data_IF_694552852731
#
_entry.id   IF_694552852731
#
_cell.length_a   1.000
_cell.length_b   1.000
_cell.length_c   1.000
_cell.angle_alpha   90.00
_cell.angle_beta   90.00
_cell.angle_gamma   90.00
#
_symmetry.space_group_name_H-M   'P 1'
#
loop_
_entity.id
_entity.type
_entity.pdbx_description
1 polymer ?
#
# COMPACT_ATOMS: atom_id res chain seq x y z
N UNK A 1 4.16 19.09 1.83
CA UNK A 1 3.78 18.42 3.12
C UNK A 1 2.72 17.94 3.13
N UNK A 2 1.43 18.66 3.15
CA UNK A 2 0.05 18.49 3.04
C UNK A 2 -0.44 17.03 2.84
N UNK A 3 -0.08 16.87 1.47
CA UNK A 3 -0.31 15.30 1.14
C UNK A 3 0.13 14.07 1.75
N UNK A 4 1.75 14.42 2.27
CA UNK A 4 2.33 13.62 3.16
C UNK A 4 1.63 12.88 4.62
N UNK A 5 1.42 14.31 5.18
CA UNK A 5 0.55 14.29 6.52
C UNK A 5 -0.69 13.45 6.10
N UNK A 6 -1.46 14.06 5.19
CA UNK A 6 -2.75 12.83 4.88
C UNK A 6 -2.60 11.62 4.81
N UNK A 7 -1.44 11.13 4.03
CA UNK A 7 -1.13 10.04 3.86
C UNK A 7 -0.71 9.23 5.24
N UNK A 8 0.17 9.81 6.53
CA UNK A 8 0.16 9.06 7.26
C UNK A 8 -1.51 8.92 8.34
N UNK A 9 -1.99 9.89 8.13
CA UNK A 9 -3.11 10.26 8.93
C UNK A 9 -4.36 9.00 8.37
N UNK A 10 -4.50 8.65 7.27
CA UNK A 10 -5.20 8.05 6.24
C UNK A 10 -4.51 6.23 6.95
N UNK A 11 -3.45 6.16 6.91
CA UNK A 11 -2.68 4.69 7.12
C UNK A 11 -2.78 4.36 8.54
N UNK A 12 -2.92 5.34 9.63
CA UNK A 12 -3.10 5.24 10.98
C UNK A 12 -4.46 4.94 11.50
N UNK A 13 -5.34 5.69 10.74
CA UNK A 13 -7.10 5.15 10.99
C UNK A 13 -7.67 4.03 10.16
N UNK A 14 -6.99 3.22 8.60
CA UNK A 14 -6.84 2.21 8.47
C UNK A 14 -6.23 1.43 9.45
N UNK A 15 -5.36 1.72 9.74
CA UNK A 15 -4.72 0.58 10.81
C UNK A 15 -5.66 0.45 12.13
N UNK A 16 -5.85 1.38 12.80
CA UNK A 16 -6.67 1.87 13.91
C UNK A 16 -8.26 0.98 13.47
N UNK A 17 -8.43 1.20 12.36
CA UNK A 17 -9.66 0.51 11.93
C UNK A 17 -9.96 -1.11 11.80
N UNK A 18 -8.56 -1.53 11.17
CA UNK A 18 -8.54 -3.08 10.70
C UNK A 18 -8.56 -3.44 12.04
N UNK A 19 -7.61 -2.66 13.37
CA UNK A 19 -7.24 -3.70 14.57
C UNK A 19 -8.84 -3.49 15.75
N UNK A 20 -9.43 -2.80 15.50
CA UNK A 20 -10.77 -2.99 16.12
C UNK A 20 -11.48 -3.76 15.18
N UNK A 21 -11.86 -3.66 14.02
CA UNK A 21 -13.28 -4.45 13.30
C UNK A 21 -12.56 -5.43 12.06
N UNK A 22 -11.37 -5.11 11.81
CA UNK A 22 -10.74 -6.33 11.06
C UNK A 22 -10.42 -7.73 11.20
N UNK A 23 -10.73 -8.63 10.18
CA UNK A 23 -10.38 -10.23 10.44
C UNK A 23 -9.12 -10.01 10.33
N UNK A 24 -7.92 -11.28 9.95
CA UNK A 24 -7.02 -11.85 9.90
C UNK A 24 -6.24 -11.17 8.38
N UNK A 25 -7.22 -10.94 7.54
CA UNK A 25 -6.94 -10.50 6.33
C UNK A 25 -6.51 -8.66 6.41
N UNK A 26 -7.26 -8.11 6.97
CA UNK A 26 -7.56 -6.94 7.29
C UNK A 26 -6.15 -6.23 7.94
N UNK A 27 -6.59 -6.76 8.94
CA UNK A 27 -5.11 -6.40 9.91
C UNK A 27 -3.48 -6.54 9.40
N UNK A 28 -3.70 -7.67 8.86
CA UNK A 28 -2.19 -7.83 7.96
C UNK A 28 -1.78 -7.37 7.16
N UNK A 29 -2.68 -6.77 5.95
CA UNK A 29 -2.62 -5.40 4.70
C UNK A 29 -2.51 -4.46 5.18
N UNK A 30 -2.98 -3.91 6.52
CA UNK A 30 -3.16 -2.54 7.13
C UNK A 30 -1.55 -2.49 7.87
N UNK A 31 -1.39 -3.64 8.61
CA UNK A 31 -0.22 -3.65 9.04
C UNK A 31 1.01 -3.12 7.79
N UNK A 32 1.37 -4.05 6.93
CA UNK A 32 2.08 -3.73 5.46
C UNK A 32 2.07 -2.64 5.29
N UNK A 33 0.92 -1.89 4.47
CA UNK A 33 0.71 -0.58 4.34
C UNK A 33 1.65 0.47 5.51
N UNK A 34 1.34 0.35 6.69
CA UNK A 34 2.25 0.99 7.72
C UNK A 34 3.77 0.85 7.62
N UNK A 35 4.24 -0.42 8.11
CA UNK A 35 5.36 -0.95 8.16
C UNK A 35 5.91 -0.37 6.52
N UNK A 36 5.20 -0.68 5.37
CA UNK A 36 5.92 0.55 4.00
C UNK A 36 6.04 1.79 4.11
N UNK A 37 5.18 2.54 5.33
CA UNK A 37 5.26 4.09 5.32
C UNK A 37 5.94 4.12 6.48
N UNK A 38 6.75 3.73 7.25
CA UNK A 38 7.27 3.97 7.91
C UNK A 38 8.48 4.01 7.61
N UNK A 39 9.26 2.79 7.09
CA UNK A 39 10.18 2.02 6.67
C UNK A 39 10.30 3.71 5.36
N UNK A 40 9.82 3.81 4.36
CA UNK A 40 9.94 4.97 3.47
C UNK A 40 10.87 6.60 4.38
N UNK A 41 9.71 6.83 5.80
CA UNK A 41 9.61 7.59 6.37
C UNK A 41 10.76 7.74 6.99
N UNK A 42 11.59 6.51 7.58
CA UNK A 42 12.60 6.39 8.52
C UNK A 42 14.13 6.16 7.51
N UNK A 43 14.17 5.79 6.34
CA UNK A 43 15.06 6.03 5.32
C UNK A 43 15.05 7.93 5.09
N UNK A 44 13.96 8.52 4.77
CA UNK A 44 14.20 9.45 4.61
C UNK A 44 14.51 10.98 5.56
N UNK A 45 14.18 10.30 6.97
CA UNK A 45 14.83 10.62 7.89
C UNK A 45 16.43 10.46 8.43
N UNK A 46 16.56 9.68 7.80
CA UNK A 46 18.24 9.06 7.87
C UNK A 46 18.99 9.39 7.23
N UNK A 47 19.02 9.19 5.43
CA UNK A 47 19.77 9.37 4.63
C UNK A 47 19.39 10.95 3.79
N UNK A 48 18.26 12.30 4.28
CA UNK A 48 17.95 13.20 4.29
C UNK A 48 16.49 13.04 2.83
N UNK A 49 16.19 13.83 2.32
CA UNK A 49 14.90 14.58 1.47
C UNK A 49 15.73 14.76 0.24
N UNK A 50 16.46 14.35 0.20
CA UNK A 50 17.79 14.64 -0.90
C UNK A 50 17.10 13.82 -2.37
N UNK A 51 16.39 14.33 -3.23
CA UNK A 51 15.60 13.29 -4.62
C UNK A 51 17.21 13.79 -5.56
N UNK A 52 18.20 12.83 -5.97
CA UNK A 52 18.61 13.26 -7.45
C UNK A 52 17.39 12.38 -8.34
N UNK A 53 16.82 12.80 -9.04
CA UNK A 53 15.53 12.78 -9.83
C UNK A 53 16.73 11.97 -10.99
N UNK A 54 17.80 11.88 -11.56
CA UNK A 54 18.26 10.64 -12.60
C UNK A 54 18.86 9.75 -11.77
N UNK A 55 18.22 9.39 -11.01
CA UNK A 55 18.86 7.78 -10.01
C UNK A 55 17.45 7.40 -9.84
N UNK A 56 17.62 5.88 -10.06
CA UNK A 56 16.41 4.79 -9.70
C UNK A 56 16.51 5.21 -8.16
N UNK A 57 15.70 4.99 -7.22
CA UNK A 57 15.39 5.38 -5.86
C UNK A 57 15.14 3.80 -5.47
N UNK A 58 16.48 3.14 -5.09
CA UNK A 58 16.51 1.63 -5.29
C UNK A 58 15.85 1.30 -3.96
N UNK A 59 15.84 2.07 -2.77
CA UNK A 59 15.14 1.59 -1.81
C UNK A 59 13.72 1.34 -1.58
N UNK A 60 13.52 2.34 -2.56
CA UNK A 60 11.41 2.61 -2.88
C UNK A 60 11.50 1.13 -3.81
N UNK A 61 11.60 1.06 -4.89
CA UNK A 61 12.07 -0.44 -5.49
C UNK A 61 11.44 -1.87 -4.55
N UNK A 62 12.39 -1.71 -3.61
CA UNK A 62 12.61 -2.54 -2.61
C UNK A 62 11.70 -3.00 -1.67
N UNK A 63 11.14 -1.80 -1.15
CA UNK A 63 9.89 -1.58 -0.46
C UNK A 63 8.91 -2.22 -1.11
N UNK A 64 8.45 -1.43 -2.32
CA UNK A 64 7.43 -1.78 -3.61
C UNK A 64 7.33 -3.27 -3.74
N UNK A 65 8.43 -4.05 -3.93
CA UNK A 65 8.56 -5.41 -4.21
C UNK A 65 8.52 -6.36 -3.31
N UNK A 66 8.78 -5.85 -1.66
CA UNK A 66 8.44 -6.43 -0.23
C UNK A 66 6.93 -6.18 0.05
N UNK A 67 6.72 -4.86 -0.31
CA UNK A 67 5.06 -4.85 0.12
C UNK A 67 4.04 -5.57 -0.71
N UNK A 68 4.44 -5.90 -2.43
CA UNK A 68 3.72 -6.69 -3.48
C UNK A 68 3.80 -7.59 -2.58
N UNK A 69 5.19 -8.82 -2.38
CA UNK A 69 5.03 -10.10 -2.12
C UNK A 69 4.45 -10.19 -0.98
N UNK A 70 4.35 -9.41 0.44
CA UNK A 70 3.76 -9.95 1.19
C UNK A 70 2.21 -9.70 1.02
N UNK A 71 1.73 -8.98 0.44
CA UNK A 71 0.51 -8.66 0.13
C UNK A 71 -0.01 -9.42 -0.57
N UNK A 72 0.20 -10.01 -1.73
CA UNK A 72 0.23 -11.20 -2.48
C UNK A 72 -0.10 -12.38 -1.75
N UNK A 73 0.86 -12.76 -0.77
CA UNK A 73 1.02 -13.65 0.11
C UNK A 73 0.13 -14.04 0.95
N UNK A 74 -0.59 -12.88 1.34
CA UNK A 74 -1.86 -12.58 2.24
C UNK A 74 -3.27 -12.84 1.25
N UNK A 75 -3.20 -11.75 0.16
CA UNK A 75 -4.27 -12.35 -0.89
C UNK A 75 -4.42 -13.65 -0.98
N UNK A 76 -3.53 -14.65 -1.48
CA UNK A 76 -3.93 -15.76 -1.90
C UNK A 76 -4.01 -16.84 -1.19
N UNK A 77 -3.66 -16.49 0.58
CA UNK A 77 -4.96 -17.23 1.68
C UNK A 77 -5.94 -16.53 2.60
N UNK A 78 -6.14 -15.09 1.79
CA UNK A 78 -7.67 -14.60 2.22
C UNK A 78 -8.66 -15.17 1.33
N UNK A 79 -10.05 -15.54 2.43
CA UNK A 79 -10.97 -15.92 1.53
C UNK A 79 -11.82 -14.82 1.51
N UNK A 80 -11.10 -13.98 0.39
CA UNK A 80 -11.84 -12.41 -0.06
C UNK A 80 -11.40 -11.59 -1.20
N UNK A 81 -11.85 -11.42 -1.85
CA UNK A 81 -11.38 -10.92 -3.49
C UNK A 81 -10.88 -9.54 -2.96
N UNK A 82 -11.17 -8.75 -2.14
CA UNK A 82 -10.28 -7.05 -2.62
C UNK A 82 -9.28 -7.28 -1.88
N UNK A 83 -8.34 -8.41 -1.34
CA UNK A 83 -6.84 -8.19 -1.01
C UNK A 83 -6.16 -8.32 -2.55
N UNK A 84 -6.56 -9.11 -3.17
CA UNK A 84 -6.35 -9.32 -4.93
C UNK A 84 -6.09 -7.98 -5.65
N UNK A 85 -6.88 -7.19 -5.45
CA UNK A 85 -7.00 -5.68 -5.62
C UNK A 85 -5.97 -5.28 -5.52
N UNK A 86 -5.46 -5.23 -4.04
CA UNK A 86 -4.58 -4.37 -3.30
C UNK A 86 -3.11 -5.09 -3.68
N UNK A 87 -3.12 -6.27 -3.95
CA UNK A 87 -2.13 -6.89 -4.33
C UNK A 87 -2.12 -6.46 -6.36
N UNK A 88 -2.78 -6.27 -6.71
CA UNK A 88 -2.83 -5.63 -8.10
C UNK A 88 -2.50 -4.06 -8.50
N UNK A 89 -2.84 -3.32 -7.60
CA UNK A 89 -2.61 -1.75 -7.64
C UNK A 89 -1.09 -1.85 -7.26
N UNK A 90 -0.50 -2.83 -6.10
CA UNK A 90 1.24 -2.93 -5.79
C UNK A 90 1.80 -3.00 -6.63
N UNK A 91 1.75 -4.05 -7.53
CA UNK A 91 1.87 -4.21 -8.75
C UNK A 91 2.70 -3.48 -9.78
N UNK A 92 1.54 -2.63 -10.19
CA UNK A 92 1.68 -1.22 -10.53
C UNK A 92 2.89 -0.34 -10.23
N UNK A 93 2.99 -0.26 -8.92
CA UNK A 93 4.15 0.16 -8.30
C UNK A 93 5.67 -0.06 -8.83
N UNK A 94 5.64 -1.43 -8.46
CA UNK A 94 7.19 -2.70 -9.03
C UNK A 94 7.02 -2.53 -10.67
N UNK A 95 5.78 -2.42 -11.17
CA UNK A 95 5.91 -2.03 -12.83
C UNK A 95 6.70 -0.67 -13.81
N UNK A 96 6.34 0.41 -12.21
CA UNK A 96 6.72 1.37 -13.05
C UNK A 96 7.84 1.29 -12.82
N UNK A 97 8.96 1.23 -11.39
CA UNK A 97 10.14 0.59 -11.56
C UNK A 97 10.72 0.15 -12.59
N UNK A 98 10.10 -1.02 -12.67
CA UNK A 98 10.57 -1.88 -13.82
C UNK A 98 10.94 -1.26 -15.40
N UNK A 99 9.51 -0.78 -15.74
CA UNK A 99 9.44 0.20 -16.90
C UNK A 99 10.70 1.34 -16.86
N UNK A 100 10.76 1.86 -15.60
CA UNK A 100 12.10 3.36 -15.66
C UNK A 100 13.62 2.21 -15.83
N UNK A 101 13.67 1.00 -15.03
CA UNK A 101 14.96 0.48 -15.12
C UNK A 101 15.14 -0.12 -16.51
N UNK A 102 14.64 -0.05 -17.37
CA UNK A 102 14.77 -0.63 -18.69
C UNK A 102 14.31 0.73 -19.87
N UNK A 103 14.55 1.76 -19.05
CA UNK A 103 14.63 3.21 -20.09
C UNK A 103 13.38 3.25 -20.78
N UNK A 104 12.09 2.33 -20.36
CA UNK A 104 11.47 2.40 -20.88
C UNK A 104 10.74 4.08 -21.41
N UNK A 105 9.90 4.59 -22.68
CA UNK A 105 9.45 5.72 -23.04
C UNK A 105 7.92 6.04 -22.51
N UNK A 106 8.03 6.47 -21.44
CA UNK A 106 7.23 6.93 -20.80
C UNK A 106 6.76 7.60 -20.38
N UNK A 107 5.26 7.80 -20.75
CA UNK A 107 4.80 9.22 -20.54
C UNK A 107 4.64 9.78 -18.87
N UNK A 108 5.64 10.80 -18.06
CA UNK A 108 5.98 11.28 -16.97
C UNK A 108 4.82 11.25 -16.41
N UNK A 109 3.51 11.14 -16.55
CA UNK A 109 2.22 11.06 -15.91
C UNK A 109 1.79 9.75 -15.83
N UNK A 110 1.93 8.99 -16.89
CA UNK A 110 1.77 7.27 -16.24
C UNK A 110 3.21 6.53 -15.64
N UNK A 111 3.68 7.42 -15.94
CA UNK A 111 5.05 6.78 -14.32
C UNK A 111 4.49 7.28 -13.13
N UNK A 112 4.41 8.87 -12.87
CA UNK A 112 3.98 9.15 -11.84
C UNK A 112 2.79 8.57 -11.45
N UNK A 113 1.50 8.02 -11.96
CA UNK A 113 0.53 7.67 -11.62
C UNK A 113 0.49 6.09 -11.01
N UNK A 114 1.90 5.60 -11.99
CA UNK A 114 1.80 4.00 -11.80
C UNK A 114 2.94 4.12 -10.26
N UNK A 115 3.70 4.73 -10.20
CA UNK A 115 4.02 5.02 -8.81
C UNK A 115 3.18 5.22 -7.97
N UNK A 116 2.88 6.20 -7.37
CA UNK A 116 2.04 6.60 -6.40
C UNK A 116 0.90 6.66 -6.09
N UNK A 117 0.01 6.08 -6.96
CA UNK A 117 -1.22 5.94 -6.99
C UNK A 117 -1.96 4.56 -6.28
N UNK A 118 -0.73 3.82 -6.63
CA UNK A 118 -1.10 2.20 -5.96
C UNK A 118 -1.55 2.23 -4.88
N UNK A 119 -0.55 3.20 -3.59
CA UNK A 119 -0.37 3.00 -2.31
C UNK A 119 -1.84 4.26 -2.08
N UNK A 120 -2.14 4.99 -2.44
CA UNK A 120 -3.74 5.54 -1.94
C UNK A 120 -4.67 4.34 -2.53
N UNK A 121 -4.87 3.82 -3.34
CA UNK A 121 -5.53 2.92 -3.70
C UNK A 121 -5.66 1.98 -2.74
N UNK A 122 -4.91 1.55 -2.60
CA UNK A 122 -4.38 0.15 -1.20
C UNK A 122 -5.03 0.90 0.37
N UNK A 123 -4.96 1.97 0.56
CA UNK A 123 -5.32 2.54 1.65
C UNK A 123 -7.08 2.25 1.44
N UNK A 124 -7.67 3.37 0.07
CA UNK A 124 -8.89 3.05 0.12
C UNK A 124 -9.61 0.96 0.37
N UNK A 125 -9.20 0.28 -0.47
CA UNK A 125 -9.68 -0.65 -0.85
C UNK A 125 -9.32 -1.59 0.62
N UNK A 126 -8.38 -1.05 1.68
CA UNK A 126 -7.75 -1.64 2.94
C UNK A 126 -9.16 -1.57 3.63
N UNK A 127 -9.66 -0.10 3.94
CA UNK A 127 -10.79 0.39 4.68
C UNK A 127 -12.11 -0.18 4.16
N UNK A 128 -12.22 0.05 3.22
CA UNK A 128 -13.68 -0.61 2.33
C UNK A 128 -13.51 -2.42 2.59
N UNK A 129 -12.57 -3.08 2.47
CA UNK A 129 -12.38 -4.54 3.07
C UNK A 129 -12.80 -4.84 4.82
N UNK A 130 -12.33 -3.65 5.67
CA UNK A 130 -12.21 -3.74 6.75
C UNK A 130 -13.65 -3.45 7.16
N UNK A 131 -14.49 -2.11 6.34
CA UNK A 131 -15.77 -1.99 6.38
C UNK A 131 -16.70 -3.15 5.93
N UNK A 132 -16.64 -3.80 5.47
CA UNK A 132 -16.96 -5.36 4.74
C UNK A 132 -17.16 -6.16 5.56
N UNK A 133 -16.47 -6.34 6.70
CA UNK A 133 -15.97 -7.00 7.08
C UNK A 133 -16.90 -6.87 8.67
N UNK A 134 -16.76 -5.60 8.91
CA UNK A 134 -17.20 -5.56 10.13
C UNK A 134 -19.00 -5.25 10.06
N UNK A 135 -19.58 -5.40 8.80
CA UNK A 135 -21.34 -5.47 8.57
C UNK A 135 -21.13 -6.60 8.88
N UNK A 136 -20.77 -8.04 7.87
CA UNK A 136 -21.11 -9.02 8.42
C UNK A 136 -21.22 -9.51 9.80
N UNK A 137 -19.57 -8.97 10.48
CA UNK A 137 -19.79 -9.33 11.97
C UNK A 137 -20.78 -9.28 12.62
N UNK A 138 -21.81 -8.08 12.45
CA UNK A 138 -22.78 -7.66 12.92
C UNK A 138 -24.40 -8.49 12.73
N UNK A 139 -24.56 -8.52 11.54
CA UNK A 139 -25.13 -9.54 10.99
C UNK A 139 -25.45 -10.96 11.77
N UNK A 140 -24.37 -11.50 12.05
CA UNK A 140 -24.02 -12.57 12.85
C UNK A 140 -24.60 -12.30 14.33
N UNK A 141 -24.06 -11.09 15.02
CA UNK A 141 -24.33 -11.16 16.45
C UNK A 141 -25.81 -11.09 16.51
N UNK A 142 -26.56 -10.90 15.78
CA UNK A 142 -28.17 -9.95 15.81
C UNK A 142 -29.13 -11.47 15.90
N UNK A 143 -28.84 -12.83 15.62
CA UNK A 143 -29.40 -14.00 15.61
C UNK A 143 -28.84 -14.70 16.46
#
# INVERSE_FOLDING_TARGET
>A
MARFLLQVALVILVVLFAMRKGGRPERQIAMILFAMLAANTLYGLLVGWWSDYDQIPWHRVVLDCIGFGLILIVALRADRWWPLWVSGVQLLSVLAHLLRAIDADLHPLVYAIMDRWPYWMAIGLTALGTYLHAGRAKTVSND
#
